data_IF_069719140398
#
_entry.id   IF_069719140398
#
_cell.length_a   1.000
_cell.length_b   1.000
_cell.length_c   1.000
_cell.angle_alpha   90.00
_cell.angle_beta   90.00
_cell.angle_gamma   90.00
#
_symmetry.space_group_name_H-M   'P 1'
#
loop_
_entity.id
_entity.type
_entity.pdbx_description
1 polymer ?
#
# COMPACT_ATOMS: atom_id res chain seq x y z
N UNK A 1 -25.30 0.10 -0.14
CA UNK A 1 -24.56 -0.21 -1.45
C UNK A 1 -23.52 -0.17 -1.11
N UNK A 2 -22.95 -2.25 -1.23
CA UNK A 2 -21.39 -2.06 -1.17
C UNK A 2 -20.90 -1.27 -2.02
N UNK A 3 -19.82 -0.11 -1.43
CA UNK A 3 -18.88 0.78 -1.85
C UNK A 3 -18.24 -0.28 -3.31
N UNK A 4 -18.04 0.49 -4.33
CA UNK A 4 -17.63 0.03 -5.90
C UNK A 4 -16.03 -0.24 -5.31
N UNK A 5 -15.16 0.86 -4.48
CA UNK A 5 -13.61 0.85 -4.61
C UNK A 5 -13.37 0.14 -3.11
N UNK A 6 -12.14 0.08 -3.44
CA UNK A 6 -11.28 -1.11 -2.92
C UNK A 6 -10.28 -0.97 -2.64
N UNK A 7 -10.25 -0.54 -1.18
CA UNK A 7 -8.86 0.11 -0.16
C UNK A 7 -7.71 -0.61 0.17
N UNK A 8 -7.22 -0.70 -0.22
CA UNK A 8 -5.92 -1.90 -0.45
C UNK A 8 -4.66 -0.88 0.16
N UNK A 9 -4.07 -1.51 1.27
CA UNK A 9 -2.94 -0.92 2.83
C UNK A 9 -1.94 -2.13 2.34
N UNK A 10 -0.53 -1.41 2.14
CA UNK A 10 0.48 -1.73 1.63
C UNK A 10 1.11 -1.75 2.60
N UNK A 11 1.47 -2.67 3.64
CA UNK A 11 1.99 -2.77 5.18
C UNK A 11 3.44 -3.62 5.73
N UNK A 12 3.55 -3.31 5.96
CA UNK A 12 5.00 -4.11 6.86
C UNK A 12 5.89 -3.60 7.81
N UNK A 13 5.87 -3.87 9.14
CA UNK A 13 6.74 -3.50 9.93
C UNK A 13 8.21 -3.37 9.57
N UNK A 14 8.21 -4.11 8.81
CA UNK A 14 10.15 -3.82 8.63
C UNK A 14 10.34 -2.93 7.53
N UNK A 15 11.84 -2.27 7.62
CA UNK A 15 11.87 -0.97 6.39
C UNK A 15 12.62 -1.81 5.67
N UNK A 16 12.67 -1.35 4.49
CA UNK A 16 13.67 -1.71 3.27
C UNK A 16 12.99 -2.68 2.53
N UNK A 17 11.39 -3.08 2.84
CA UNK A 17 10.99 -4.36 2.29
C UNK A 17 10.20 -4.03 0.43
N UNK A 18 10.43 -2.97 0.32
CA UNK A 18 9.61 -2.78 -0.88
C UNK A 18 7.95 -2.10 -0.81
N UNK A 19 7.70 -1.51 0.17
CA UNK A 19 6.07 -0.84 0.26
C UNK A 19 6.21 -0.28 -1.08
N UNK A 20 6.80 1.00 -0.89
CA UNK A 20 6.79 2.04 -1.46
C UNK A 20 6.81 1.83 -3.32
N UNK A 21 7.54 0.88 -3.17
CA UNK A 21 8.07 0.47 -4.63
C UNK A 21 6.47 -0.75 -4.86
N UNK A 22 6.24 -0.85 -4.20
CA UNK A 22 5.04 -2.01 -4.49
C UNK A 22 4.13 -1.35 -4.92
N UNK A 23 3.62 -0.37 -3.57
CA UNK A 23 2.13 0.83 -3.94
C UNK A 23 2.16 1.42 -5.14
N UNK A 24 3.36 2.11 -5.05
CA UNK A 24 3.74 3.06 -6.96
C UNK A 24 3.23 2.25 -8.32
N UNK A 25 4.20 0.67 -8.20
CA UNK A 25 3.82 -0.40 -9.42
C UNK A 25 2.80 -1.14 -9.51
N UNK A 26 2.04 -1.45 -8.39
CA UNK A 26 0.85 -2.07 -8.38
C UNK A 26 -0.51 -0.97 -8.62
N UNK A 27 0.03 0.19 -8.12
CA UNK A 27 -1.22 1.11 -8.55
C UNK A 27 -1.18 1.79 -9.80
N UNK A 28 -0.62 1.84 -10.67
CA UNK A 28 0.21 2.22 -11.89
C UNK A 28 -0.33 0.85 -12.83
N UNK A 29 0.13 -0.14 -12.06
CA UNK A 29 -0.34 -1.82 -12.71
C UNK A 29 -1.91 -1.89 -12.76
N UNK A 30 -2.42 -1.45 -11.91
CA UNK A 30 -3.87 -1.23 -11.83
C UNK A 30 -4.01 -0.49 -12.97
N UNK A 31 -4.06 0.62 -13.22
CA UNK A 31 -4.16 2.09 -13.69
C UNK A 31 -4.43 1.45 -15.65
N UNK A 32 -2.90 0.64 -15.63
CA UNK A 32 -3.14 0.14 -17.04
C UNK A 32 -4.16 -1.37 -17.26
N UNK A 33 -4.60 -1.80 -16.44
CA UNK A 33 -5.68 -2.31 -16.14
C UNK A 33 -6.83 -2.39 -15.97
N UNK A 34 -7.36 -0.58 -16.57
CA UNK A 34 -8.01 0.27 -16.64
C UNK A 34 -9.32 0.42 -15.49
N UNK A 35 -8.19 -0.07 -14.49
CA UNK A 35 -8.97 1.11 -13.02
C UNK A 35 -8.66 2.41 -12.83
N UNK A 36 -9.56 3.38 -12.17
CA UNK A 36 -9.25 4.50 -11.78
C UNK A 36 -8.81 4.40 -10.00
N UNK A 37 -7.13 4.54 -10.13
CA UNK A 37 -6.64 4.47 -8.91
C UNK A 37 -5.99 5.84 -8.30
N UNK A 38 -6.02 5.77 -7.05
CA UNK A 38 -5.89 7.07 -6.68
C UNK A 38 -4.64 6.44 -5.04
N UNK A 39 -3.47 6.69 -4.72
CA UNK A 39 -2.59 6.69 -4.40
C UNK A 39 -2.54 7.12 -3.19
N UNK A 40 -2.18 7.06 -1.67
CA UNK A 40 -2.00 7.75 -0.94
C UNK A 40 -1.01 7.54 -0.53
N UNK A 41 0.26 8.48 -0.16
CA UNK A 41 1.16 8.10 0.89
C UNK A 41 0.63 8.86 2.23
N UNK A 42 1.27 7.29 3.34
CA UNK A 42 0.72 7.67 4.55
C UNK A 42 2.31 7.61 5.26
N UNK A 43 2.86 7.92 4.91
CA UNK A 43 4.14 7.51 5.85
C UNK A 43 5.18 9.08 5.56
N UNK A 44 5.65 9.84 6.83
CA UNK A 44 5.90 11.06 6.95
C UNK A 44 7.34 11.35 6.32
N UNK A 45 8.30 10.51 5.66
CA UNK A 45 9.32 10.37 4.66
C UNK A 45 8.97 10.81 3.31
N UNK A 46 7.72 10.42 3.29
CA UNK A 46 7.16 11.26 1.87
C UNK A 46 7.44 10.31 0.92
N UNK A 47 8.24 9.11 0.73
CA UNK A 47 8.83 8.10 0.01
C UNK A 47 8.13 8.14 -1.31
N UNK A 48 6.80 7.86 -1.09
CA UNK A 48 5.83 7.48 -2.17
C UNK A 48 6.05 8.58 -3.13
N UNK A 49 5.74 9.72 -3.06
CA UNK A 49 5.55 11.43 -2.73
C UNK A 49 6.32 11.58 -4.05
N UNK A 50 8.25 11.39 -3.42
CA UNK A 50 9.25 11.45 -4.10
C UNK A 50 9.28 10.79 -5.55
N UNK A 51 9.22 9.34 -4.96
CA UNK A 51 9.17 8.21 -5.99
C UNK A 51 8.34 8.22 -7.41
N UNK A 52 7.62 9.44 -7.11
CA UNK A 52 6.20 10.07 -8.33
C UNK A 52 6.80 11.50 -8.57
N UNK A 53 7.83 12.04 -8.46
CA UNK A 53 8.21 13.12 -8.46
C UNK A 53 8.22 14.71 -7.83
N UNK A 54 7.10 14.58 -7.00
CA UNK A 54 7.03 15.44 -6.15
C UNK A 54 8.41 14.96 -4.79
N UNK A 55 9.15 15.89 -5.00
CA UNK A 55 10.24 16.22 -4.14
C UNK A 55 10.26 17.23 -3.00
N UNK A 56 8.91 17.69 -3.23
CA UNK A 56 9.35 19.18 -2.15
C UNK A 56 8.20 18.88 -1.50
N UNK A 57 8.07 18.06 -1.18
CA UNK A 57 6.61 17.69 -0.30
C UNK A 57 6.33 18.47 1.03
N UNK A 58 7.17 18.65 1.91
CA UNK A 58 7.88 19.24 2.82
C UNK A 58 7.28 20.40 2.62
N UNK A 59 7.15 21.63 1.95
CA UNK A 59 6.67 22.92 1.48
C UNK A 59 5.84 23.14 0.80
N UNK A 60 4.76 22.12 0.91
CA UNK A 60 3.21 21.24 0.41
C UNK A 60 2.03 21.95 1.58
N UNK A 61 1.24 22.63 1.02
CA UNK A 61 0.26 23.15 2.06
C UNK A 61 -0.55 21.32 1.83
N UNK A 62 -0.85 21.27 1.14
CA UNK A 62 -1.75 20.27 0.46
C UNK A 62 -1.48 18.80 0.44
N UNK A 63 -1.66 18.59 1.68
CA UNK A 63 -1.27 16.87 1.60
C UNK A 63 -1.86 16.33 2.38
N UNK A 64 -1.78 15.14 2.82
CA UNK A 64 -2.70 13.85 3.16
C UNK A 64 -3.17 14.91 4.78
N UNK A 65 -1.89 15.24 5.52
CA UNK A 65 -1.85 16.13 6.81
C UNK A 65 -3.29 17.22 7.10
N UNK A 66 -3.55 17.37 5.51
CA UNK A 66 -4.56 19.02 5.51
C UNK A 66 -6.13 17.97 5.72
N UNK A 67 -5.73 17.07 5.19
CA UNK A 67 -7.54 16.07 5.10
C UNK A 67 -7.65 15.42 6.06
N UNK A 68 -6.64 15.19 7.05
CA UNK A 68 -6.51 14.61 8.24
C UNK A 68 -7.11 15.81 9.10
N UNK A 69 -6.39 16.52 9.58
CA UNK A 69 -7.05 18.00 10.34
C UNK A 69 -8.52 18.44 10.31
N UNK A 70 -8.26 18.39 8.79
CA UNK A 70 -9.57 19.15 8.37
C UNK A 70 -10.88 18.12 8.97
N UNK A 71 -10.93 16.48 9.02
CA UNK A 71 -11.61 15.73 9.39
C UNK A 71 -12.00 15.78 11.00
N UNK A 72 -10.70 16.22 11.43
CA UNK A 72 -10.67 16.45 13.06
C UNK A 72 -11.80 17.63 13.44
N UNK A 73 -11.31 18.54 12.73
CA UNK A 73 -11.78 19.81 12.86
C UNK A 73 -13.40 19.83 12.16
N UNK A 74 -13.86 18.87 11.79
CA UNK A 74 -15.18 18.65 11.45
C UNK A 74 -15.56 19.82 9.71
N UNK A 75 -14.61 20.16 9.05
CA UNK A 75 -14.55 20.53 8.23
C UNK A 75 -14.16 20.24 7.14
N UNK A 76 -14.74 21.06 5.66
CA UNK A 76 -15.26 20.33 4.34
C UNK A 76 -13.76 20.10 4.36
N UNK A 77 -13.65 18.85 3.23
CA UNK A 77 -12.13 18.95 2.50
C UNK A 77 -12.80 19.21 0.90
N UNK A 78 -11.84 20.07 0.77
CA UNK A 78 -11.52 20.61 -0.78
C UNK A 78 -10.46 19.36 -1.49
N UNK A 79 -10.65 18.22 -1.92
CA UNK A 79 -9.74 17.01 -2.46
C UNK A 79 -9.08 17.31 -3.74
N UNK A 80 -9.89 18.27 -4.83
CA UNK A 80 -9.11 18.51 -5.87
C UNK A 80 -7.99 19.75 -5.83
N UNK A 81 -7.70 20.31 -4.64
CA UNK A 81 -6.61 20.67 -4.09
C UNK A 81 -5.46 19.58 -3.77
N UNK A 82 -5.48 18.58 -2.86
CA UNK A 82 -5.34 17.98 -2.51
C UNK A 82 -4.48 16.45 -3.70
N UNK A 83 -5.68 16.38 -4.66
CA UNK A 83 -4.95 15.52 -5.64
C UNK A 83 -3.82 15.98 -6.71
N UNK A 84 -2.98 15.19 -6.92
CA UNK A 84 -2.10 15.54 -7.85
C UNK A 84 -2.21 14.26 -8.74
N UNK A 85 -2.33 15.18 -10.46
CA UNK A 85 -2.52 13.76 -11.65
C UNK A 85 -0.80 13.74 -11.68
N UNK A 86 -0.82 12.04 -11.58
CA UNK A 86 0.53 11.84 -12.43
C UNK A 86 0.75 11.27 -13.94
N UNK A 87 1.30 11.30 -14.82
CA UNK A 87 1.07 11.19 -16.16
C UNK A 87 0.61 9.60 -16.26
N UNK A 88 1.32 8.88 -15.67
CA UNK A 88 0.71 7.30 -16.02
C UNK A 88 -0.38 6.74 -15.25
N UNK A 89 -1.34 7.72 -15.62
CA UNK A 89 -2.91 7.56 -15.19
C UNK A 89 -3.04 7.45 -13.75
N UNK A 90 -2.56 7.58 -12.23
CA UNK A 90 -2.74 7.87 -11.34
C UNK A 90 -2.79 8.88 -11.04
N UNK A 91 -3.77 8.96 -9.40
CA UNK A 91 -3.79 9.88 -8.92
C UNK A 91 -2.84 10.07 -7.47
N UNK A 92 -2.39 10.89 -6.84
CA UNK A 92 -1.73 10.98 -5.85
C UNK A 92 -2.20 11.68 -5.11
N UNK A 93 -2.66 11.84 -3.08
CA UNK A 93 -2.45 12.64 -2.37
C UNK A 93 -1.28 12.68 -1.53
N UNK A 94 0.00 13.39 -1.88
CA UNK A 94 1.16 13.29 -1.24
C UNK A 94 1.24 13.68 0.58
N UNK A 95 2.27 13.15 1.54
CA UNK A 95 2.43 12.99 2.25
C UNK A 95 3.68 14.32 2.75
N UNK A 96 4.29 14.41 3.95
CA UNK A 96 5.16 15.49 4.06
C UNK A 96 5.29 14.82 5.75
N UNK A 97 6.72 15.48 6.34
CA UNK A 97 7.01 15.48 7.53
C UNK A 97 6.08 15.54 8.37
N UNK A 98 5.00 16.74 8.24
CA UNK A 98 4.00 16.86 9.58
C UNK A 98 3.17 15.85 9.81
N UNK A 99 3.08 14.46 9.00
CA UNK A 99 2.21 13.75 9.46
C UNK A 99 3.09 12.98 10.72
N UNK A 100 4.30 13.17 10.92
CA UNK A 100 4.69 12.94 12.25
C UNK A 100 4.34 13.18 13.45
N UNK A 101 3.70 14.88 13.15
CA UNK A 101 3.04 15.61 14.54
C UNK A 101 1.97 15.54 14.42
N UNK A 102 1.00 14.93 13.35
CA UNK A 102 0.29 14.25 13.54
C UNK A 102 -0.15 13.04 14.27
N UNK A 103 0.76 12.14 14.16
CA UNK A 103 0.43 11.23 14.84
C UNK A 103 0.64 11.51 16.51
N UNK A 104 1.29 12.41 16.98
CA UNK A 104 1.68 12.44 18.36
C UNK A 104 0.02 13.05 18.39
N UNK A 105 -0.49 14.29 17.49
CA UNK A 105 -1.39 14.71 18.35
C UNK A 105 -3.16 13.71 18.12
N UNK A 106 -2.96 12.57 17.55
CA UNK A 106 -3.91 11.49 17.89
C UNK A 106 -4.14 11.27 18.88
N UNK A 107 -3.07 11.24 20.17
CA UNK A 107 -3.23 10.55 21.09
C UNK A 107 -4.35 11.06 22.07
N UNK A 108 -4.91 12.84 21.77
CA UNK A 108 -5.88 13.38 22.24
C UNK A 108 -7.09 13.14 21.45
N UNK A 109 -7.43 12.31 20.27
CA UNK A 109 -8.30 12.76 19.66
C UNK A 109 -9.42 11.43 19.71
N UNK A 110 -10.39 11.73 19.96
CA UNK A 110 -11.78 10.95 20.06
C UNK A 110 -11.82 9.95 18.55
N UNK A 111 -12.17 8.84 18.59
CA UNK A 111 -11.84 7.54 17.49
C UNK A 111 -10.85 7.79 16.82
N UNK A 112 -9.65 8.33 17.20
CA UNK A 112 -7.92 8.40 16.51
C UNK A 112 -7.95 7.47 15.83
N UNK A 113 -8.42 5.85 16.14
CA UNK A 113 -8.24 4.69 15.01
C UNK A 113 -8.58 4.79 13.34
N UNK A 114 -9.29 5.79 13.73
CA UNK A 114 -11.03 5.97 11.88
C UNK A 114 -10.75 7.08 11.42
N UNK A 115 -9.74 8.29 11.38
CA UNK A 115 -9.28 9.29 11.33
C UNK A 115 -9.59 9.42 9.76
N UNK A 116 -8.19 8.70 9.39
CA UNK A 116 -8.02 8.12 7.82
C UNK A 116 -9.60 7.67 7.11
N UNK A 117 -10.38 6.76 7.69
CA UNK A 117 -11.36 6.05 7.28
C UNK A 117 -12.35 6.90 7.04
N UNK A 118 -12.62 7.59 7.82
CA UNK A 118 -13.66 8.91 7.71
C UNK A 118 -12.94 10.04 6.70
N UNK A 119 -11.85 10.48 6.65
CA UNK A 119 -11.09 11.36 5.53
C UNK A 119 -11.41 11.11 4.02
N UNK A 120 -11.39 9.21 3.94
CA UNK A 120 -10.91 9.21 2.54
C UNK A 120 -12.40 8.73 2.08
N UNK A 121 -13.85 8.39 3.01
CA UNK A 121 -15.29 8.38 2.75
C UNK A 121 -15.64 8.93 1.12
N UNK A 122 -15.11 10.37 0.58
CA UNK A 122 -15.39 10.81 -0.58
C UNK A 122 -14.50 10.23 -1.98
N UNK A 123 -13.85 9.55 -1.27
CA UNK A 123 -12.91 9.32 -2.42
C UNK A 123 -12.87 8.07 -3.02
N UNK A 124 -13.96 7.05 -2.46
CA UNK A 124 -14.75 5.71 -2.67
C UNK A 124 -15.45 5.67 -3.62
N UNK A 125 -16.05 7.15 -3.61
CA UNK A 125 -17.09 7.30 -4.65
C UNK A 125 -16.39 7.62 -5.75
N UNK A 126 -14.89 8.32 -5.99
CA UNK A 126 -14.64 8.57 -7.19
C UNK A 126 -13.60 7.62 -7.65
N UNK A 127 -13.23 6.58 -6.99
CA UNK A 127 -11.80 5.85 -7.43
C UNK A 127 -12.65 4.14 -7.20
N UNK A 128 -11.66 3.67 -8.40
CA UNK A 128 -12.04 2.45 -7.69
C UNK A 128 -11.33 1.53 -6.68
N UNK A 129 -10.01 1.98 -7.08
CA UNK A 129 -9.00 1.67 -5.69
C UNK A 129 -8.16 2.41 -5.27
N UNK A 130 -8.27 2.22 -4.31
CA UNK A 130 -7.38 3.92 -3.21
C UNK A 130 -6.55 2.39 -2.29
N UNK A 131 -4.56 2.77 -2.92
CA UNK A 131 -3.83 1.72 -2.28
C UNK A 131 -3.28 3.67 -1.21
N UNK A 132 -2.88 2.57 0.05
CA UNK A 132 -2.19 3.14 0.73
C UNK A 132 -0.70 2.73 1.07
N UNK A 133 0.38 3.84 1.32
CA UNK A 133 1.66 3.77 1.71
C UNK A 133 1.71 3.30 3.22
N UNK A 134 2.21 2.43 3.78
CA UNK A 134 2.56 2.79 5.44
C UNK A 134 3.63 2.79 5.80
N UNK A 135 4.01 3.55 6.75
CA UNK A 135 5.20 3.41 7.20
C UNK A 135 5.88 2.57 8.03
N UNK A 136 6.90 1.99 8.32
CA UNK A 136 7.32 0.79 8.53
C UNK A 136 7.37 0.65 10.17
N UNK A 137 5.92 0.90 10.96
CA UNK A 137 5.90 1.30 11.99
C UNK A 137 4.58 0.05 12.54
N UNK A 138 4.20 -0.43 13.45
CA UNK A 138 2.96 -0.63 13.45
C UNK A 138 2.08 0.49 14.60
N UNK A 139 2.75 1.72 14.48
CA UNK A 139 1.77 2.91 14.98
C UNK A 139 0.66 3.07 15.08
N UNK A 140 0.22 4.46 14.93
CA UNK A 140 -1.57 4.63 14.99
C UNK A 140 -1.58 5.06 13.49
N UNK A 141 -0.39 5.64 12.71
CA UNK A 141 -0.82 5.91 11.42
C UNK A 141 -0.56 4.19 10.74
N UNK A 142 -0.37 3.48 10.86
CA UNK A 142 -0.55 1.82 10.47
C UNK A 142 -1.78 1.65 11.06
N UNK A 143 -2.36 1.89 12.45
CA UNK A 143 -3.53 1.32 12.97
C UNK A 143 -4.81 1.84 11.69
N UNK A 144 -4.74 3.09 11.82
CA UNK A 144 -5.49 4.24 11.12
C UNK A 144 -5.83 3.61 9.58
N UNK A 145 -4.71 3.40 9.00
CA UNK A 145 -4.30 2.63 7.47
C UNK A 145 -4.74 1.15 7.36
N UNK A 146 -4.95 0.48 8.51
CA UNK A 146 -5.12 -0.96 8.72
C UNK A 146 -7.28 -0.34 8.61
N UNK A 147 -7.43 0.74 9.66
CA UNK A 147 -8.99 0.69 9.87
C UNK A 147 -9.77 1.05 8.51
N UNK A 148 -9.49 1.73 7.65
CA UNK A 148 -9.76 2.51 6.40
C UNK A 148 -9.85 0.79 5.29
N UNK A 149 -9.16 0.22 5.66
CA UNK A 149 -8.71 -1.21 4.49
C UNK A 149 -10.00 -2.06 4.52
N UNK A 150 -9.82 -2.42 2.97
CA UNK A 150 -11.16 -3.89 2.72
C UNK A 150 -9.80 -4.65 2.78
N UNK A 151 -8.52 -4.60 2.27
CA UNK A 151 -7.27 -5.48 1.97
C UNK A 151 -6.02 -5.15 2.19
N UNK A 152 -5.25 -5.98 3.30
CA UNK A 152 -3.90 -5.68 3.01
C UNK A 152 -2.89 -6.75 2.23
N UNK A 153 -2.01 -5.89 1.74
CA UNK A 153 -1.03 -6.33 0.51
C UNK A 153 -0.06 -6.51 1.37
N UNK A 154 0.96 -7.98 1.80
CA UNK A 154 2.51 -7.74 2.34
C UNK A 154 3.53 -8.01 1.64
N UNK A 155 4.22 -7.07 1.25
CA UNK A 155 5.41 -7.03 0.54
C UNK A 155 6.75 -7.86 1.60
N UNK A 156 7.12 -8.83 1.76
CA UNK A 156 8.06 -9.59 2.48
C UNK A 156 9.45 -9.32 1.06
N UNK A 157 10.79 -9.41 1.71
CA UNK A 157 11.79 -9.62 1.31
C UNK A 157 11.98 -10.95 1.60
N UNK A 158 12.66 -11.61 0.44
CA UNK A 158 13.63 -12.77 0.70
C UNK A 158 14.46 -12.61 1.32
N UNK A 159 14.63 -12.70 2.56
CA UNK A 159 16.02 -12.61 3.36
C UNK A 159 15.68 -13.56 4.54
N UNK A 160 16.70 -14.16 4.89
CA UNK A 160 17.03 -15.66 6.10
C UNK A 160 15.49 -15.41 7.54
N UNK A 161 15.51 -14.30 7.85
CA UNK A 161 15.23 -13.69 8.85
C UNK A 161 13.95 -13.11 9.18
N UNK A 162 12.28 -13.10 8.01
CA UNK A 162 11.37 -12.99 7.92
C UNK A 162 10.39 -12.82 9.06
N UNK A 163 10.67 -14.16 10.10
CA UNK A 163 9.10 -14.53 10.57
C UNK A 163 8.77 -13.79 11.78
N UNK A 164 9.62 -13.00 12.89
CA UNK A 164 8.84 -12.42 13.74
C UNK A 164 7.96 -10.97 13.41
N UNK A 165 8.33 -10.57 11.87
CA UNK A 165 7.91 -8.92 11.94
C UNK A 165 6.55 -9.44 11.44
N UNK A 166 6.60 -10.42 10.44
CA UNK A 166 4.64 -11.02 10.41
C UNK A 166 4.32 -11.13 10.92
N UNK A 167 4.59 -11.84 12.04
CA UNK A 167 3.57 -12.70 12.63
C UNK A 167 3.18 -11.40 13.72
N UNK A 168 3.94 -10.12 13.91
CA UNK A 168 3.36 -9.08 14.73
C UNK A 168 2.30 -8.00 13.67
N UNK A 169 2.69 -8.04 12.59
CA UNK A 169 1.67 -6.93 11.66
C UNK A 169 0.74 -8.50 11.51
N UNK A 170 0.71 -9.69 11.60
CA UNK A 170 -0.65 -10.13 11.55
C UNK A 170 -1.47 -10.10 12.60
N UNK A 171 -0.94 -10.08 14.06
CA UNK A 171 -1.45 -10.14 15.37
C UNK A 171 -2.40 -8.77 15.34
N UNK A 172 -1.52 -7.39 14.79
CA UNK A 172 -2.10 -6.36 14.90
C UNK A 172 -3.45 -6.37 13.53
N UNK A 173 -3.25 -6.84 12.52
CA UNK A 173 -4.42 -6.88 11.63
C UNK A 173 -5.38 -7.50 11.93
N UNK A 174 -5.06 -8.75 12.68
CA UNK A 174 -6.16 -9.36 13.71
C UNK A 174 -6.79 -8.73 14.89
N UNK A 175 -6.52 -8.02 15.33
CA UNK A 175 -6.94 -7.30 16.87
C UNK A 175 -7.42 -5.83 15.84
N UNK A 176 -7.27 -5.35 14.32
CA UNK A 176 -7.82 -4.53 14.26
C UNK A 176 -9.04 -5.37 13.36
N UNK A 177 -9.25 -6.17 13.00
CA UNK A 177 -9.93 -6.88 12.46
C UNK A 177 -11.41 -7.06 13.50
N UNK A 178 -11.01 -7.60 14.71
CA UNK A 178 -12.42 -7.77 15.80
C UNK A 178 -12.27 -6.62 16.47
N UNK A 179 -11.39 -5.84 16.63
CA UNK A 179 -12.24 -4.45 17.42
C UNK A 179 -12.45 -2.97 16.67
N UNK A 180 -12.06 -2.88 15.42
CA UNK A 180 -12.50 -1.77 14.42
C UNK A 180 -13.04 -1.61 13.37
N UNK A 181 -12.27 -2.27 12.78
CA UNK A 181 -12.55 -2.98 11.10
C UNK A 181 -12.83 -4.26 10.64
N UNK A 182 -14.38 -4.65 10.69
CA UNK A 182 -14.38 -6.43 10.49
C UNK A 182 -14.16 -6.81 8.95
N UNK A 183 -14.32 -6.00 8.04
CA UNK A 183 -14.12 -5.84 6.78
C UNK A 183 -12.47 -6.31 6.21
N UNK A 184 -11.69 -6.03 7.21
CA UNK A 184 -10.26 -6.15 6.69
C UNK A 184 -9.81 -7.61 6.44
N UNK A 185 -9.06 -7.92 5.52
CA UNK A 185 -8.81 -9.21 4.86
C UNK A 185 -7.53 -8.90 4.35
N UNK A 186 -6.28 -9.67 4.91
CA UNK A 186 -5.29 -10.22 4.42
C UNK A 186 -5.65 -10.67 2.75
N UNK A 187 -5.17 -9.88 2.04
CA UNK A 187 -5.13 -9.95 0.65
C UNK A 187 -4.09 -11.05 0.25
N UNK A 188 -2.87 -11.22 0.45
CA UNK A 188 -1.74 -11.83 0.42
C UNK A 188 -0.23 -11.29 0.79
N UNK A 189 0.96 -11.89 0.51
CA UNK A 189 2.03 -12.16 0.84
C UNK A 189 2.83 -11.63 -0.84
N UNK A 190 3.52 -10.40 -0.50
CA UNK A 190 3.96 -10.02 -1.75
C UNK A 190 5.37 -10.47 -1.92
N UNK A 191 6.44 -11.37 -1.92
CA UNK A 191 7.89 -11.86 -2.06
C UNK A 191 8.36 -10.84 -3.14
N UNK A 192 9.42 -10.00 -2.30
CA UNK A 192 10.03 -8.67 -2.96
C UNK A 192 11.70 -8.80 -2.84
N UNK A 193 12.22 -8.35 -3.67
CA UNK A 193 13.42 -7.61 -3.58
C UNK A 193 14.47 -9.28 -3.71
N UNK A 194 14.28 -10.21 -4.50
CA UNK A 194 14.44 -11.67 -4.26
C UNK A 194 16.07 -12.22 -5.17
N UNK A 195 16.67 -12.55 -4.67
CA UNK A 195 17.95 -13.01 -5.27
C UNK A 195 17.55 -14.30 -5.86
N UNK A 196 16.86 -13.81 -7.09
CA UNK A 196 15.99 -15.31 -7.62
C UNK A 196 16.87 -16.51 -8.20
N UNK A 197 18.50 -16.10 -8.72
CA UNK A 197 19.23 -16.88 -9.73
C UNK A 197 20.23 -17.49 -8.68
N UNK A 198 19.91 -17.24 -7.20
CA UNK A 198 20.92 -17.78 -5.99
C UNK A 198 20.46 -19.01 -5.29
N UNK A 199 20.78 -20.06 -4.50
CA UNK A 199 20.63 -20.97 -4.17
C UNK A 199 19.80 -20.69 -3.10
N UNK A 200 20.18 -19.53 -2.29
CA UNK A 200 20.22 -19.17 -0.70
C UNK A 200 18.63 -18.34 -1.35
N UNK A 201 18.83 -17.58 -2.05
CA UNK A 201 17.26 -16.88 -2.54
C UNK A 201 16.13 -17.89 -2.72
N UNK A 202 16.26 -19.27 -3.58
CA UNK A 202 15.74 -20.17 -4.17
C UNK A 202 15.24 -20.57 -2.70
N UNK A 203 15.80 -20.96 -1.55
CA UNK A 203 15.58 -21.74 -0.14
C UNK A 203 14.64 -20.90 0.52
N UNK A 204 15.36 -19.49 0.30
CA UNK A 204 14.29 -18.37 1.04
C UNK A 204 13.27 -18.27 0.73
N UNK A 205 12.51 -18.21 -0.48
CA UNK A 205 11.57 -18.33 -1.05
C UNK A 205 10.85 -19.51 -0.85
N UNK A 206 11.37 -20.67 -1.01
CA UNK A 206 10.33 -21.81 -0.33
C UNK A 206 10.47 -21.83 1.16
N UNK A 207 11.22 -21.14 1.89
CA UNK A 207 11.23 -21.23 3.50
C UNK A 207 9.56 -20.06 3.31
N UNK A 208 9.59 -19.36 2.77
CA UNK A 208 8.52 -18.11 3.04
C UNK A 208 7.04 -18.72 2.61
N UNK A 209 7.47 -19.75 1.49
CA UNK A 209 5.81 -20.32 1.38
C UNK A 209 5.40 -21.71 2.19
N UNK A 210 6.26 -22.21 2.57
CA UNK A 210 6.11 -22.75 3.87
C UNK A 210 5.87 -22.44 5.30
N UNK A 211 6.21 -21.49 5.43
CA UNK A 211 6.03 -20.85 6.95
C UNK A 211 4.55 -19.88 7.07
N UNK A 212 4.26 -19.31 5.68
CA UNK A 212 3.23 -18.74 5.78
C UNK A 212 2.29 -19.10 4.65
N UNK A 213 2.38 -19.98 3.76
CA UNK A 213 1.28 -20.69 2.79
C UNK A 213 0.12 -20.99 3.27
N UNK A 214 0.27 -21.54 4.67
CA UNK A 214 -1.14 -22.69 5.27
C UNK A 214 -1.68 -21.56 6.28
N UNK A 215 -1.71 -20.09 6.03
CA UNK A 215 -2.32 -19.14 6.80
C UNK A 215 -2.83 -18.21 6.37
N UNK A 216 -2.09 -17.87 5.19
CA UNK A 216 -2.14 -16.71 4.06
C UNK A 216 -1.56 -16.78 2.93
N UNK A 217 -2.58 -16.60 1.92
CA UNK A 217 -2.14 -16.94 0.55
C UNK A 217 -0.21 -15.98 0.40
N UNK A 218 0.10 -17.17 -0.37
CA UNK A 218 1.63 -15.86 -0.92
C UNK A 218 1.35 -16.25 -2.44
N UNK A 219 1.43 -15.05 -3.02
CA UNK A 219 1.50 -14.82 -4.20
C UNK A 219 2.87 -15.79 -5.56
N UNK A 220 2.34 -16.19 -6.25
CA UNK A 220 3.07 -16.98 -7.19
C UNK A 220 4.20 -15.91 -8.01
N UNK A 221 4.31 -14.91 -7.80
CA UNK A 221 4.96 -13.65 -8.42
C UNK A 221 5.54 -13.06 -7.37
N UNK A 222 7.10 -13.48 -7.95
CA UNK A 222 8.54 -13.03 -7.00
C UNK A 222 8.86 -12.16 -7.80
N UNK A 223 8.99 -11.09 -7.02
CA UNK A 223 9.65 -9.47 -7.46
C UNK A 223 11.22 -9.73 -7.32
N UNK A 224 12.17 -9.71 -8.43
CA UNK A 224 13.52 -9.81 -8.38
C UNK A 224 14.13 -8.41 -7.99
N UNK A 225 15.53 -8.49 -6.84
CA UNK A 225 16.30 -7.23 -6.77
C UNK A 225 16.31 -6.84 -8.12
N UNK A 226 16.52 -5.90 -8.51
CA UNK A 226 16.83 -4.68 -9.79
C UNK A 226 17.04 -3.34 -9.62
N UNK A 227 18.23 -3.10 -10.27
CA UNK A 227 19.04 -1.78 -10.24
C UNK A 227 17.68 -0.84 -10.53
N UNK A 228 17.10 -1.08 -11.82
CA UNK A 228 16.31 -0.44 -12.61
C UNK A 228 14.88 0.27 -11.43
N UNK A 229 14.75 -0.54 -10.56
CA UNK A 229 13.32 0.12 -9.61
C UNK A 229 14.38 1.28 -9.00
N UNK A 230 15.25 1.14 -9.03
CA UNK A 230 15.83 2.57 -7.84
C UNK A 230 15.97 3.91 -9.30
N UNK A 231 16.70 2.96 -10.37
CA UNK A 231 16.74 4.37 -10.88
C UNK A 231 15.36 4.65 -11.62
N UNK A 232 14.52 4.24 -11.55
CA UNK A 232 12.93 4.78 -11.96
C UNK A 232 12.56 5.64 -10.57
N UNK A 233 12.56 5.17 -9.49
CA UNK A 233 12.07 6.37 -8.66
C UNK A 233 13.28 7.74 -8.16
N UNK A 234 14.32 7.82 -8.92
CA UNK A 234 15.43 8.96 -9.32
C UNK A 234 14.44 9.81 -10.32
N UNK A 235 13.77 9.23 -11.26
CA UNK A 235 13.26 9.92 -12.50
C UNK A 235 11.99 10.05 -11.88
N UNK A 236 11.24 9.72 -11.22
CA UNK A 236 9.84 10.27 -10.80
C UNK A 236 9.13 8.92 -11.77
N UNK A 237 9.53 8.09 -11.87
CA UNK A 237 8.71 7.47 -13.18
C UNK A 237 8.59 5.70 -12.57
N UNK A 238 7.09 5.29 -12.75
CA UNK A 238 7.09 3.70 -12.77
C UNK A 238 8.48 2.82 -13.47
N UNK A 239 8.40 1.84 -12.96
CA UNK A 239 9.64 0.28 -13.53
C UNK A 239 8.94 0.46 -14.81
N UNK A 240 7.66 0.89 -14.94
CA UNK A 240 6.47 0.08 -16.67
C UNK A 240 6.96 1.25 -17.72
N UNK A 241 7.51 2.62 -17.13
CA UNK A 241 7.98 3.68 -17.80
C UNK A 241 9.35 3.65 -18.11
N UNK A 242 9.90 3.55 -17.02
CA UNK A 242 11.60 3.65 -17.11
C UNK A 242 12.49 2.22 -18.16
N UNK A 243 11.75 1.27 -17.31
CA UNK A 243 12.63 0.00 -17.99
C UNK A 243 11.68 -1.28 -18.65
N UNK A 244 10.31 -1.06 -19.01
CA UNK A 244 9.27 -2.01 -19.06
C UNK A 244 9.88 -3.53 -19.83
N UNK A 245 11.04 -3.72 -20.04
CA UNK A 245 11.50 -5.15 -20.31
C UNK A 245 11.86 -5.68 -19.41
N UNK A 246 12.59 -4.89 -18.41
CA UNK A 246 13.17 -5.28 -17.32
C UNK A 246 12.44 -6.95 -16.75
N UNK A 247 12.79 -7.31 -15.57
CA UNK A 247 12.43 -8.77 -14.86
C UNK A 247 11.66 -7.98 -13.76
N UNK A 248 11.74 -6.67 -13.39
CA UNK A 248 11.58 -6.05 -12.05
C UNK A 248 9.94 -5.59 -13.03
N UNK A 249 9.50 -5.23 -14.10
CA UNK A 249 8.54 -4.69 -14.68
C UNK A 249 7.92 -5.59 -15.19
N UNK A 250 8.00 -6.95 -15.47
CA UNK A 250 7.56 -7.98 -15.89
C UNK A 250 7.15 -8.63 -14.24
N UNK A 251 7.61 -8.54 -13.63
CA UNK A 251 7.53 -9.24 -12.30
C UNK A 251 6.19 -8.14 -11.52
N UNK A 252 6.05 -6.86 -11.45
CA UNK A 252 5.58 -5.85 -11.25
C UNK A 252 3.97 -6.24 -11.89
N UNK A 253 3.96 -6.10 -13.39
CA UNK A 253 2.49 -6.81 -14.20
C UNK A 253 1.85 -8.00 -13.90
N UNK A 254 2.81 -9.34 -13.65
CA UNK A 254 2.15 -10.36 -13.36
C UNK A 254 2.10 -10.41 -11.68
N UNK A 255 2.53 -9.80 -10.96
CA UNK A 255 1.70 -9.15 -9.81
C UNK A 255 0.06 -9.03 -9.84
N UNK A 256 0.21 -7.75 -10.01
CA UNK A 256 -0.82 -6.71 -10.36
C UNK A 256 -2.39 -7.89 -11.18
N UNK A 257 -1.43 -8.78 -12.07
CA UNK A 257 -3.15 -9.30 -12.96
C UNK A 257 -3.29 -10.54 -11.61
N UNK A 258 -1.84 -11.18 -11.01
CA UNK A 258 -2.65 -12.08 -9.72
C UNK A 258 -3.39 -11.34 -8.94
N UNK A 259 -3.25 -9.99 -8.32
CA UNK A 259 -3.87 -9.21 -7.74
C UNK A 259 -5.60 -9.40 -7.93
N UNK A 260 -5.54 -8.61 -9.54
CA UNK A 260 -6.71 -8.75 -10.15
C UNK A 260 -7.99 -10.12 -10.24
N UNK A 261 -6.72 -11.06 -10.62
CA UNK A 261 -8.08 -12.07 -10.02
C UNK A 261 -8.06 -12.42 -9.02
N UNK A 262 -7.20 -12.63 -7.97
CA UNK A 262 -7.71 -13.10 -6.49
C UNK A 262 -9.13 -12.20 -6.15
N UNK A 263 -8.98 -10.84 -6.43
CA UNK A 263 -10.58 -10.32 -6.67
C UNK A 263 -11.60 -10.88 -7.09
N UNK A 264 -11.38 -10.84 -8.32
CA UNK A 264 -12.43 -11.52 -9.08
C UNK A 264 -12.93 -13.18 -8.59
N UNK A 265 -12.40 -13.52 -8.44
CA UNK A 265 -12.65 -15.37 -7.69
C UNK A 265 -13.41 -14.91 -6.21
N UNK A 266 -13.08 -14.03 -5.45
CA UNK A 266 -14.06 -13.70 -4.37
C UNK A 266 -15.08 -13.13 -4.21
N UNK A 267 -15.60 -12.64 -5.27
CA UNK A 267 -16.95 -11.93 -5.62
C UNK A 267 -17.52 -13.16 -6.38
N UNK A 268 -17.26 -14.08 -7.05
CA UNK A 268 -18.08 -15.49 -7.30
C UNK A 268 -18.92 -16.19 -6.15
N UNK A 269 -17.80 -16.29 -5.01
CA UNK A 269 -17.94 -16.91 -3.97
C UNK A 269 -19.08 -16.35 -2.89
N UNK A 270 -18.97 -15.04 -3.13
CA UNK A 270 -19.69 -14.16 -1.91
C UNK A 270 -21.66 -14.80 -2.72
N UNK A 271 -21.63 -14.98 -3.70
CA UNK A 271 -23.02 -14.79 -4.80
C UNK A 271 -23.56 -15.96 -4.25
N UNK A 272 -23.15 -17.18 -3.32
CA UNK A 272 -23.56 -18.94 -3.55
C UNK A 272 -23.50 -18.79 -2.02
N UNK A 273 -24.11 -18.26 -0.87
CA UNK A 273 -24.26 -18.04 0.18
C UNK A 273 -25.07 -17.76 0.77
#
# INVERSE_FOLDING_TARGET
>A
MQSKCNVIVIANQKGGVGKTTTTENVGIGLAKEGKKVILIDFDPQADLSASLGIRNSDNMEHTICEALNKTIMEQDINYDDLIIHHDENVDIIPSNIELADFELKLVSVMSRERILDMSIQPLRERYDVILIDCPPSLGMLTINALSSADNVLIPVQAQYLPAKGMTKLLGTISKVQHQINPRIKVLGVAITLAKVNTILGKSTIDTIRENYGNHVKVFDTVVPVGVKAAEATVEGKSVFEHAKDSNVAKAYENLTKEIVRSQKIKNKGSLER
#
